data_IF_630749712224
#
_entry.id   IF_630749712224
#
_cell.length_a   1.000
_cell.length_b   1.000
_cell.length_c   1.000
_cell.angle_alpha   90.00
_cell.angle_beta   90.00
_cell.angle_gamma   90.00
#
_symmetry.space_group_name_H-M   'P 1'
#
loop_
_entity.id
_entity.type
_entity.pdbx_description
1 polymer ?
#
# COMPACT_ATOMS: atom_id res chain seq x y z
N UNK A 1 7.52 22.82 28.15
CA UNK A 1 5.75 22.38 27.32
C UNK A 1 6.35 22.02 25.97
N UNK A 2 7.87 22.60 24.92
CA UNK A 2 7.55 21.96 23.44
C UNK A 2 7.93 20.79 23.20
N UNK A 3 8.80 20.42 24.18
CA UNK A 3 9.67 19.14 24.63
C UNK A 3 8.66 17.83 24.36
N UNK A 4 7.35 17.83 25.29
CA UNK A 4 6.05 17.50 25.01
C UNK A 4 5.30 16.87 24.01
N UNK A 5 5.04 18.24 23.25
CA UNK A 5 4.43 18.02 22.18
C UNK A 5 4.91 17.41 20.87
N UNK A 6 5.99 17.88 21.20
CA UNK A 6 7.19 17.18 19.54
C UNK A 6 7.38 15.60 20.14
N UNK A 7 7.34 15.26 21.80
CA UNK A 7 7.62 13.59 21.95
C UNK A 7 6.07 13.32 21.41
N UNK A 8 4.82 13.13 21.88
CA UNK A 8 4.01 13.16 21.57
C UNK A 8 3.37 12.90 20.25
N UNK A 9 3.93 14.11 19.49
CA UNK A 9 4.16 13.50 18.02
C UNK A 9 4.93 12.23 17.38
N UNK A 10 6.07 12.11 17.88
CA UNK A 10 6.82 11.56 17.58
C UNK A 10 6.22 10.11 17.93
N UNK A 11 5.98 10.16 18.97
CA UNK A 11 5.91 8.80 19.55
C UNK A 11 4.04 8.14 19.13
N UNK A 12 3.31 8.89 18.44
CA UNK A 12 2.32 8.84 17.51
C UNK A 12 2.61 7.59 16.41
N UNK A 13 1.39 7.43 15.96
CA UNK A 13 0.81 7.21 14.42
C UNK A 13 0.77 7.86 13.19
N UNK A 14 1.10 9.52 13.53
CA UNK A 14 1.01 10.50 12.38
C UNK A 14 2.03 10.72 11.63
N UNK A 15 3.38 10.57 11.96
CA UNK A 15 4.78 10.56 11.16
C UNK A 15 4.81 8.79 10.55
N UNK A 16 3.86 7.88 11.15
CA UNK A 16 3.83 6.36 10.59
C UNK A 16 2.58 7.06 8.88
N UNK A 17 1.78 7.47 9.08
CA UNK A 17 0.83 7.69 8.04
C UNK A 17 1.52 9.03 6.93
N UNK A 18 1.99 9.90 7.43
CA UNK A 18 3.17 10.73 7.15
C UNK A 18 3.76 9.84 5.69
N UNK A 19 4.69 9.30 6.68
CA UNK A 19 5.26 8.55 5.72
C UNK A 19 4.91 7.68 4.53
N UNK A 20 3.76 6.89 4.68
CA UNK A 20 2.97 6.05 3.82
C UNK A 20 2.43 7.15 3.05
N UNK A 21 2.06 8.80 3.48
CA UNK A 21 1.70 9.14 2.24
C UNK A 21 2.35 9.90 1.37
N UNK A 22 3.90 9.97 1.90
CA UNK A 22 5.30 10.84 0.74
C UNK A 22 5.14 9.68 -0.35
N UNK A 23 5.18 8.27 0.16
CA UNK A 23 5.56 7.25 -0.38
C UNK A 23 4.40 6.92 -1.42
N UNK A 24 3.21 7.15 -1.05
CA UNK A 24 1.89 6.64 -2.08
C UNK A 24 2.36 8.32 -3.26
N UNK A 25 2.19 8.73 -2.75
CA UNK A 25 2.59 10.53 -3.29
C UNK A 25 3.52 10.48 -4.53
N UNK A 26 4.66 9.69 -4.20
CA UNK A 26 5.70 9.43 -5.12
C UNK A 26 5.30 8.64 -5.84
N UNK A 27 4.68 7.39 -5.95
CA UNK A 27 3.80 6.27 -6.41
C UNK A 27 2.72 7.28 -7.14
N UNK A 28 1.86 7.84 -6.93
CA UNK A 28 0.97 8.63 -7.73
C UNK A 28 1.58 9.62 -8.87
N UNK A 29 2.50 10.32 -8.56
CA UNK A 29 3.24 10.94 -9.60
C UNK A 29 3.99 10.13 -10.82
N UNK A 30 3.97 9.26 -10.31
CA UNK A 30 4.96 8.56 -12.20
C UNK A 30 3.52 7.29 -12.07
N UNK A 31 2.34 7.53 -12.00
CA UNK A 31 1.25 6.67 -12.54
C UNK A 31 0.23 7.50 -12.49
N UNK A 32 -0.03 9.49 -12.75
CA UNK A 32 -0.83 9.92 -13.10
C UNK A 32 -1.98 9.69 -14.21
N UNK A 33 -1.48 8.99 -15.25
CA UNK A 33 -1.77 8.93 -16.47
C UNK A 33 -2.94 8.00 -16.10
N UNK A 34 -2.39 6.38 -15.38
CA UNK A 34 -3.68 5.83 -15.01
C UNK A 34 -4.69 6.02 -14.25
N UNK A 35 -4.03 6.49 -13.52
CA UNK A 35 -5.13 7.48 -11.82
C UNK A 35 -5.94 8.43 -12.96
N UNK A 36 -5.77 9.33 -13.56
CA UNK A 36 -6.83 10.10 -14.62
C UNK A 36 -7.62 9.09 -15.22
N UNK A 37 -6.92 8.15 -15.87
CA UNK A 37 -7.91 7.18 -16.36
C UNK A 37 -8.94 6.00 -15.56
N UNK A 38 -8.88 6.05 -14.29
CA UNK A 38 -9.63 5.43 -13.38
C UNK A 38 -10.37 6.37 -13.11
N UNK A 39 -10.13 7.71 -13.04
CA UNK A 39 -10.71 9.15 -12.35
C UNK A 39 -12.20 9.02 -13.31
N UNK A 40 -11.63 8.96 -14.55
CA UNK A 40 -12.81 9.26 -15.80
C UNK A 40 -13.16 8.07 -16.79
N UNK A 41 -13.03 7.10 -16.07
CA UNK A 41 -13.49 6.08 -16.96
C UNK A 41 -15.14 6.42 -17.26
N UNK A 42 -15.41 6.12 -18.94
CA UNK A 42 -16.32 6.36 -19.50
C UNK A 42 -17.46 5.39 -19.24
N UNK A 43 -17.34 4.08 -18.19
CA UNK A 43 -18.85 3.41 -17.86
C UNK A 43 -18.76 4.29 -16.10
N UNK A 44 -19.82 4.60 -15.76
CA UNK A 44 -20.37 5.18 -14.74
C UNK A 44 -20.08 4.62 -13.52
N UNK A 45 -20.65 2.86 -13.81
CA UNK A 45 -20.54 1.93 -12.66
C UNK A 45 -18.92 1.95 -12.25
N UNK A 46 -18.18 1.99 -13.37
CA UNK A 46 -16.67 1.86 -13.07
C UNK A 46 -16.24 2.74 -12.65
N UNK A 47 -16.66 4.11 -12.81
CA UNK A 47 -16.00 5.36 -11.89
C UNK A 47 -16.34 5.35 -10.68
N UNK A 48 -17.94 5.21 -10.48
CA UNK A 48 -18.40 4.94 -9.14
C UNK A 48 -17.12 3.94 -8.13
N UNK A 49 -16.65 2.74 -8.56
CA UNK A 49 -16.19 1.82 -8.10
C UNK A 49 -15.04 2.15 -7.78
N UNK A 50 -14.34 2.81 -9.01
CA UNK A 50 -12.61 3.36 -8.93
C UNK A 50 -12.92 4.36 -7.29
N UNK A 51 -13.89 5.60 -7.68
CA UNK A 51 -13.68 6.68 -6.89
C UNK A 51 -14.33 5.78 -5.54
N UNK A 52 -15.02 5.30 -5.09
CA UNK A 52 -14.88 3.77 -3.63
C UNK A 52 -13.69 4.14 -3.04
N UNK A 53 -13.47 2.84 -4.42
CA UNK A 53 -11.60 2.02 -3.87
C UNK A 53 -10.71 3.42 -3.36
N UNK A 54 -10.29 3.95 -4.18
CA UNK A 54 -9.46 5.10 -3.70
C UNK A 54 -9.88 6.03 -2.42
N UNK A 55 -10.89 6.49 -2.29
CA UNK A 55 -11.55 6.74 -0.86
C UNK A 55 -11.36 6.16 0.03
N UNK A 56 -11.58 4.86 -0.09
CA UNK A 56 -11.52 3.48 0.93
C UNK A 56 -10.47 3.88 1.51
N UNK A 57 -9.05 3.85 0.40
CA UNK A 57 -7.41 3.52 0.77
C UNK A 57 -7.67 5.19 1.93
N UNK A 58 -8.17 6.14 1.58
CA UNK A 58 -8.15 7.66 2.31
C UNK A 58 -8.73 7.16 3.46
N UNK A 59 -10.33 6.94 3.49
CA UNK A 59 -10.39 6.43 4.80
C UNK A 59 -10.47 5.65 5.91
N UNK A 60 -9.12 4.22 5.52
CA UNK A 60 -8.55 3.20 5.99
C UNK A 60 -7.30 4.25 6.78
N UNK A 61 -6.45 4.60 6.28
CA UNK A 61 -5.23 5.39 6.36
C UNK A 61 -5.79 6.24 7.22
N UNK A 62 -6.70 7.21 7.49
CA UNK A 62 -6.97 8.18 8.58
C UNK A 62 -7.46 7.22 9.73
N UNK A 63 -8.14 6.30 9.41
CA UNK A 63 -8.68 5.42 10.37
C UNK A 63 -7.72 5.12 11.11
N UNK A 64 -7.33 4.40 10.84
CA UNK A 64 -6.13 3.89 11.66
C UNK A 64 -4.82 4.28 12.45
N UNK A 65 -4.90 5.34 11.88
CA UNK A 65 -4.12 6.64 12.63
C UNK A 65 -4.99 7.70 13.56
N UNK A 66 -6.21 7.74 13.28
CA UNK A 66 -6.41 8.71 14.13
C UNK A 66 -7.25 7.70 15.14
N UNK A 67 -7.85 6.24 15.15
CA UNK A 67 -8.98 5.44 15.63
C UNK A 67 -8.31 4.53 16.37
N UNK A 68 -7.62 3.84 15.22
CA UNK A 68 -6.94 2.45 15.72
C UNK A 68 -5.33 2.68 15.98
N UNK A 69 -4.57 1.85 15.09
CA UNK A 69 -3.03 1.77 16.01
C UNK A 69 -2.56 0.97 15.05
N UNK A 70 -1.23 1.71 14.20
CA UNK A 70 -0.77 1.04 13.11
C UNK A 70 0.53 -0.09 13.46
N UNK A 71 1.01 0.01 14.67
CA UNK A 71 2.05 -0.49 15.14
C UNK A 71 1.25 -2.14 15.64
N UNK A 72 -0.28 -2.32 16.38
CA UNK A 72 -0.80 -3.39 16.54
C UNK A 72 -1.29 -4.16 15.54
N UNK A 73 -1.73 -3.15 14.15
CA UNK A 73 -2.40 -4.37 13.34
C UNK A 73 -1.08 -4.33 12.56
N UNK A 74 0.40 -4.64 12.71
CA UNK A 74 1.71 -5.36 12.08
C UNK A 74 1.56 -5.83 12.54
N UNK A 75 1.59 -6.28 14.30
CA UNK A 75 1.90 -7.36 15.43
C UNK A 75 0.99 -8.58 14.83
N UNK A 76 -0.40 -8.26 14.28
CA UNK A 76 -1.24 -9.42 13.78
C UNK A 76 -0.99 -10.64 13.23
N UNK A 77 0.42 -10.16 12.33
CA UNK A 77 0.76 -11.15 11.19
C UNK A 77 2.23 -12.25 11.96
N UNK A 78 2.41 -11.72 13.29
CA UNK A 78 3.84 -11.83 14.08
C UNK A 78 2.94 -12.60 15.04
N UNK A 79 3.88 -13.75 16.13
CA UNK A 79 3.24 -14.44 16.70
C UNK A 79 2.87 -13.77 17.66
N UNK A 80 2.31 -14.29 18.57
CA UNK A 80 1.74 -13.66 19.88
C UNK A 80 3.00 -13.44 20.96
N UNK A 81 3.38 -14.23 20.93
CA UNK A 81 4.42 -13.89 22.28
C UNK A 81 5.73 -12.79 21.78
N UNK A 82 5.61 -12.43 20.49
CA UNK A 82 6.60 -11.45 20.24
C UNK A 82 6.04 -10.11 19.96
N UNK A 83 4.77 -9.95 19.99
CA UNK A 83 3.71 -8.70 19.34
C UNK A 83 3.59 -7.63 20.53
N UNK A 84 4.26 -8.37 21.87
CA UNK A 84 4.75 -6.91 22.95
C UNK A 84 6.12 -6.78 23.39
N UNK A 85 7.15 -7.49 22.37
CA UNK A 85 8.76 -6.87 23.04
C UNK A 85 8.56 -5.25 22.04
N UNK A 86 8.10 -5.04 20.52
CA UNK A 86 8.37 -4.03 20.23
C UNK A 86 7.67 -2.45 20.47
N UNK A 87 6.74 -2.72 21.25
CA UNK A 87 6.27 -1.31 21.50
C UNK A 87 5.77 -1.60 23.39
N UNK A 88 6.50 -1.70 23.92
CA UNK A 88 5.60 -1.14 25.42
C UNK A 88 4.34 -0.37 25.31
N UNK A 89 3.22 -0.76 25.13
CA UNK A 89 2.15 -0.19 24.54
C UNK A 89 1.58 1.19 25.46
N UNK A 90 2.23 2.27 24.84
CA UNK A 90 1.67 3.66 25.82
C UNK A 90 0.41 3.55 26.01
N UNK A 91 -0.20 3.07 25.03
CA UNK A 91 -1.80 2.84 25.15
C UNK A 91 -2.62 1.91 24.87
N UNK A 92 -3.62 1.50 25.97
CA UNK A 92 -4.47 -0.10 25.45
C UNK A 92 -4.92 0.09 24.84
N UNK A 93 -5.37 -1.30 24.26
CA UNK A 93 -5.55 -2.15 23.06
C UNK A 93 -6.87 -1.08 22.64
N UNK A 94 -7.00 -1.07 22.00
CA UNK A 94 -8.73 -0.16 20.99
C UNK A 94 -9.34 -1.66 20.98
N UNK A 95 -10.49 -0.82 21.44
CA UNK A 95 -11.96 -1.66 21.50
C UNK A 95 -11.90 -2.82 20.35
N UNK A 96 -12.66 -3.87 20.67
CA UNK A 96 -12.74 -4.52 19.75
C UNK A 96 -13.56 -4.36 18.67
N UNK A 97 -14.68 -3.36 19.31
CA UNK A 97 -16.00 -2.46 17.89
C UNK A 97 -15.00 -1.91 17.08
N UNK A 98 -13.97 -1.19 17.31
CA UNK A 98 -13.07 -0.25 16.86
C UNK A 98 -12.23 -1.43 15.92
N UNK A 99 -11.66 -2.47 16.15
CA UNK A 99 -10.70 -3.06 15.44
C UNK A 99 -11.56 -3.82 14.55
N UNK A 100 -12.65 -4.40 15.04
CA UNK A 100 -13.93 -4.91 13.70
C UNK A 100 -14.20 -3.72 12.23
N UNK A 101 -14.21 -2.50 12.60
CA UNK A 101 -14.22 -1.46 11.45
C UNK A 101 -12.60 -1.47 10.83
N UNK A 102 -11.33 -1.61 11.34
CA UNK A 102 -10.75 -1.50 10.91
C UNK A 102 -10.15 -2.64 10.11
N UNK A 103 -11.07 -3.93 10.26
CA UNK A 103 -11.03 -5.55 9.48
C UNK A 103 -12.06 -5.08 8.08
N UNK A 104 -12.90 -4.25 8.45
CA UNK A 104 -14.14 -4.37 7.36
C UNK A 104 -12.89 -3.50 6.41
N UNK A 105 -12.63 -2.15 6.71
CA UNK A 105 -11.85 -1.40 5.82
C UNK A 105 -10.97 -2.06 5.51
N UNK A 106 -10.79 -2.84 5.61
CA UNK A 106 -9.11 -3.24 5.28
C UNK A 106 -9.34 -4.61 4.19
N UNK A 107 -11.00 -5.47 4.48
CA UNK A 107 -11.38 -5.68 3.15
C UNK A 107 -11.22 -5.38 2.59
N UNK A 108 -12.20 -4.02 2.78
CA UNK A 108 -13.09 -3.36 1.35
C UNK A 108 -11.83 -2.40 0.71
N UNK A 109 -10.87 -1.93 1.08
CA UNK A 109 -9.63 -1.65 0.46
C UNK A 109 -8.75 -2.63 -0.01
N UNK A 110 -8.78 -3.79 0.39
CA UNK A 110 -7.92 -5.00 -0.58
C UNK A 110 -8.51 -4.96 -1.58
N UNK A 111 -9.99 -5.37 -1.48
CA UNK A 111 -10.63 -5.86 -3.15
C UNK A 111 -10.92 -4.64 -3.70
N UNK A 112 -11.54 -3.36 -3.04
CA UNK A 112 -11.39 -2.62 -3.93
C UNK A 112 -10.06 -1.93 -5.23
N UNK A 113 -9.18 -2.30 -4.23
CA UNK A 113 -8.18 -2.31 -5.12
C UNK A 113 -7.30 -2.91 -6.21
N UNK A 114 -7.33 -4.53 -5.53
CA UNK A 114 -7.55 -5.41 -6.44
C UNK A 114 -8.39 -5.70 -7.82
N UNK A 115 -9.69 -4.90 -7.41
CA UNK A 115 -10.53 -4.71 -9.12
C UNK A 115 -10.26 -3.71 -9.12
N UNK A 116 -9.50 -2.65 -9.28
CA UNK A 116 -8.92 -1.97 -10.29
C UNK A 116 -7.73 -2.85 -10.82
N UNK A 117 -7.09 -2.89 -10.04
CA UNK A 117 -6.01 -4.06 -10.95
C UNK A 117 -6.83 -4.98 -11.81
N UNK A 118 -7.46 -5.70 -11.48
CA UNK A 118 -7.98 -6.18 -11.90
C UNK A 118 -8.68 -5.74 -13.74
N UNK A 119 -9.14 -4.60 -13.31
CA UNK A 119 -10.21 -3.74 -14.63
C UNK A 119 -8.86 -3.17 -15.55
N UNK A 120 -7.63 -2.44 -14.56
CA UNK A 120 -6.64 -1.80 -15.28
C UNK A 120 -5.44 -2.03 -15.38
N UNK A 121 -5.12 -2.71 -14.82
CA UNK A 121 -3.46 -3.80 -14.73
C UNK A 121 -3.66 -4.74 -15.55
N UNK A 122 -2.93 -5.54 -16.33
CA UNK A 122 -2.61 -6.51 -17.34
C UNK A 122 -1.52 -7.69 -16.36
N UNK A 123 -2.17 -8.84 -16.65
CA UNK A 123 -1.36 -9.91 -16.30
C UNK A 123 -1.63 -10.47 -14.90
N UNK A 124 -0.64 -11.31 -14.51
CA UNK A 124 -0.85 -12.06 -13.25
C UNK A 124 0.63 -11.78 -12.65
N UNK A 125 1.56 -10.96 -13.11
CA UNK A 125 3.14 -11.34 -12.69
C UNK A 125 3.17 -10.17 -11.44
N UNK A 126 2.87 -9.07 -11.27
CA UNK A 126 2.70 -7.93 -10.38
C UNK A 126 2.15 -8.59 -8.93
N UNK A 127 0.94 -9.22 -9.00
CA UNK A 127 0.80 -9.89 -7.71
C UNK A 127 1.55 -11.31 -7.58
N UNK A 128 2.03 -11.90 -8.31
CA UNK A 128 2.88 -13.06 -8.32
C UNK A 128 3.94 -12.74 -8.15
N UNK A 129 4.65 -11.50 -8.21
CA UNK A 129 6.15 -10.93 -8.14
C UNK A 129 5.91 -10.17 -6.31
N UNK A 130 4.80 -9.47 -5.77
CA UNK A 130 5.10 -8.73 -5.05
C UNK A 130 4.66 -9.03 -4.01
N UNK A 131 3.88 -10.32 -3.90
CA UNK A 131 3.65 -10.99 -2.98
C UNK A 131 4.67 -11.94 -2.20
N UNK A 132 5.50 -12.36 -3.14
CA UNK A 132 6.51 -12.99 -2.39
C UNK A 132 7.70 -12.04 -1.49
N UNK A 133 7.90 -10.83 -2.54
CA UNK A 133 8.63 -10.17 -2.49
C UNK A 133 8.01 -9.04 -0.93
N UNK A 134 6.67 -9.02 -0.80
CA UNK A 134 6.15 -8.56 0.29
C UNK A 134 6.53 -9.07 1.58
N UNK A 135 6.08 -10.84 1.73
CA UNK A 135 6.13 -11.73 2.76
C UNK A 135 7.93 -11.96 2.84
N UNK A 136 9.18 -11.45 2.47
CA UNK A 136 10.42 -11.66 2.42
C UNK A 136 10.93 -9.80 3.37
N UNK A 137 10.30 -9.35 2.42
CA UNK A 137 10.76 -7.80 3.10
C UNK A 137 10.19 -7.52 4.40
N UNK A 138 8.65 -8.35 4.64
CA UNK A 138 8.03 -8.10 6.06
C UNK A 138 8.75 -8.65 7.06
N UNK A 139 9.28 -10.00 7.08
CA UNK A 139 9.80 -11.15 7.84
C UNK A 139 11.27 -10.38 8.07
N UNK A 140 11.77 -9.95 6.98
CA UNK A 140 13.38 -9.30 7.21
C UNK A 140 13.31 -8.07 7.84
N UNK A 141 12.18 -6.88 7.48
CA UNK A 141 11.95 -5.92 8.49
C UNK A 141 11.62 -5.58 9.81
N UNK A 142 10.72 -7.16 9.94
CA UNK A 142 9.89 -6.90 11.20
C UNK A 142 11.20 -7.39 12.43
N UNK A 143 12.38 -8.05 12.25
CA UNK A 143 13.18 -8.79 13.20
C UNK A 143 13.85 -6.93 13.60
N UNK A 144 14.19 -5.98 12.57
CA UNK A 144 14.65 -4.26 12.87
C UNK A 144 13.36 -3.89 13.52
N UNK A 145 12.42 -4.40 13.13
CA UNK A 145 11.13 -3.43 14.14
C UNK A 145 11.37 -3.97 15.27
N UNK A 146 11.16 -5.16 16.01
CA UNK A 146 11.65 -5.74 17.11
C UNK A 146 12.78 -4.87 18.32
N UNK A 147 13.56 -4.59 17.26
CA UNK A 147 15.19 -3.79 17.90
C UNK A 147 14.81 -2.29 18.14
N UNK A 148 13.58 -1.71 17.43
CA UNK A 148 13.63 -0.45 17.58
C UNK A 148 12.55 -0.25 18.78
N UNK A 149 13.89 0.13 20.01
CA UNK A 149 13.11 0.74 21.01
C UNK A 149 12.79 2.56 20.78
N UNK A 150 11.46 2.72 20.85
CA UNK A 150 10.87 4.19 20.73
C UNK A 150 11.40 4.72 22.08
N UNK A 151 11.56 4.46 23.14
CA UNK A 151 12.21 4.87 24.48
C UNK A 151 13.87 5.25 24.81
N UNK A 152 14.02 4.35 23.69
CA UNK A 152 16.09 4.58 24.19
C UNK A 152 16.29 6.04 24.16
N UNK A 153 16.02 6.60 22.73
CA UNK A 153 16.48 7.92 22.69
C UNK A 153 15.71 9.31 23.55
N UNK A 154 14.99 8.73 24.64
CA UNK A 154 13.57 9.55 24.82
C UNK A 154 13.97 9.71 26.38
N UNK A 155 13.98 8.13 27.13
CA UNK A 155 13.64 8.07 28.13
C UNK A 155 15.05 8.26 29.52
N UNK A 156 16.16 8.29 28.68
CA UNK A 156 17.33 8.12 29.94
C UNK A 156 17.98 9.27 30.16
N UNK A 157 18.19 9.74 28.73
CA UNK A 157 18.79 11.01 29.07
C UNK A 157 18.00 12.72 28.24
N UNK A 158 17.16 12.45 28.18
CA UNK A 158 16.48 13.37 27.32
C UNK A 158 17.08 13.81 25.87
N UNK A 159 16.76 14.32 24.74
CA UNK A 159 17.98 15.24 23.47
C UNK A 159 18.11 16.82 24.08
N UNK A 160 19.08 16.73 23.95
CA UNK A 160 19.65 18.40 24.36
C UNK A 160 19.53 19.06 23.24
N UNK A 161 18.40 19.62 23.17
CA UNK A 161 18.30 19.96 21.57
C UNK A 161 18.78 21.28 21.32
N UNK A 162 19.88 21.80 21.87
CA UNK A 162 20.99 22.51 21.87
C UNK A 162 22.17 21.91 21.70
N UNK A 163 22.46 20.86 21.20
CA UNK A 163 23.36 20.36 20.65
C UNK A 163 23.30 19.37 19.07
N UNK A 164 23.31 20.04 18.36
CA UNK A 164 23.08 19.77 16.94
C UNK A 164 23.35 17.95 16.62
N UNK A 165 24.12 17.89 16.65
CA UNK A 165 24.63 16.26 16.80
C UNK A 165 23.85 15.34 17.42
N UNK A 166 23.18 15.20 18.36
CA UNK A 166 22.16 14.74 19.44
C UNK A 166 20.73 14.77 18.14
N UNK A 167 20.50 16.08 17.85
CA UNK A 167 19.11 16.63 17.54
C UNK A 167 19.17 15.78 16.17
N UNK A 168 20.28 15.82 14.94
CA UNK A 168 20.75 15.25 13.92
C UNK A 168 20.13 13.56 14.11
N UNK A 169 20.88 13.08 15.27
CA UNK A 169 21.24 11.67 15.46
C UNK A 169 19.43 10.51 15.45
N UNK A 170 18.71 12.00 16.48
CA UNK A 170 17.50 11.66 17.19
C UNK A 170 16.74 11.32 15.61
N UNK A 171 16.31 12.77 14.91
CA UNK A 171 15.96 12.64 13.52
C UNK A 171 16.34 11.44 12.59
N UNK A 172 17.47 11.11 12.48
CA UNK A 172 18.02 10.12 11.22
C UNK A 172 17.03 8.86 12.02
N UNK A 173 17.13 8.64 13.51
CA UNK A 173 16.75 7.20 14.01
C UNK A 173 14.85 7.95 13.94
N UNK A 174 14.12 8.66 14.19
CA UNK A 174 13.20 8.32 13.73
C UNK A 174 12.78 8.27 12.32
N UNK A 175 13.26 9.16 11.52
CA UNK A 175 13.52 8.68 10.17
C UNK A 175 13.37 6.74 9.37
N UNK A 176 14.32 6.91 10.09
CA UNK A 176 14.73 5.19 9.71
C UNK A 176 13.19 4.25 10.43
N UNK A 177 13.13 4.63 11.24
CA UNK A 177 12.01 3.58 11.82
C UNK A 177 10.97 3.92 11.50
N UNK A 178 10.45 5.31 11.05
CA UNK A 178 9.08 5.72 10.23
C UNK A 178 8.99 4.70 8.95
N UNK A 179 10.39 4.99 8.39
CA UNK A 179 10.61 4.75 6.91
C UNK A 179 10.74 2.82 6.59
N UNK A 180 11.27 2.05 8.24
CA UNK A 180 10.87 1.00 8.29
C UNK A 180 9.10 0.44 8.45
N UNK A 181 8.72 1.41 9.32
CA UNK A 181 6.92 1.03 9.83
C UNK A 181 6.01 1.21 8.11
N UNK A 182 6.84 2.36 7.65
CA UNK A 182 6.01 2.32 6.05
C UNK A 182 6.21 1.29 5.34
N UNK A 183 7.38 0.65 4.98
CA UNK A 183 7.68 0.01 4.18
C UNK A 183 6.66 -1.80 4.79
N UNK A 184 6.86 -1.87 6.05
CA UNK A 184 6.26 -3.16 6.45
C UNK A 184 4.89 -2.74 6.38
N UNK A 185 4.34 -1.77 6.36
CA UNK A 185 2.59 -1.21 5.66
C UNK A 185 2.24 -1.97 4.39
N UNK A 186 3.15 -1.34 3.54
CA UNK A 186 3.57 -2.04 2.15
C UNK A 186 3.58 -3.40 1.96
N UNK A 187 4.43 -4.03 2.34
CA UNK A 187 4.60 -4.92 2.49
C UNK A 187 3.38 -6.39 3.20
N UNK A 188 2.82 -5.75 4.18
CA UNK A 188 1.35 -6.38 4.78
C UNK A 188 0.62 -6.29 3.80
N UNK A 189 0.60 -4.91 3.06
CA UNK A 189 -0.73 -4.89 2.09
C UNK A 189 -0.30 -6.05 1.11
N UNK A 190 1.06 -5.66 0.73
CA UNK A 190 1.15 -6.79 -0.58
C UNK A 190 0.90 -8.10 -0.30
N UNK A 191 1.58 -8.52 0.63
CA UNK A 191 0.60 -10.37 1.13
C UNK A 191 -0.63 -10.43 0.82
N UNK A 192 -1.75 -9.36 1.64
CA UNK A 192 -2.60 -9.45 1.47
C UNK A 192 -3.44 -9.43 -0.28
N UNK A 193 -2.96 -8.53 -0.85
CA UNK A 193 -3.60 -7.34 -1.87
C UNK A 193 -2.98 -8.80 -2.92
N UNK A 194 -2.02 -9.33 -3.17
CA UNK A 194 -1.77 -10.10 -4.20
C UNK A 194 -2.53 -11.13 -4.89
N UNK A 195 -2.83 -11.95 -3.17
CA UNK A 195 -3.46 -12.95 -3.37
C UNK A 195 -5.30 -12.68 -4.40
N UNK A 196 -5.44 -11.56 -3.57
CA UNK A 196 -7.06 -11.44 -3.87
C UNK A 196 -6.93 -10.54 -5.17
N UNK A 197 -5.53 -10.01 -5.31
CA UNK A 197 -5.67 -9.16 -6.73
C UNK A 197 -5.82 -10.76 -7.87
N UNK A 198 -5.24 -11.86 -7.82
CA UNK A 198 -5.25 -12.71 -8.14
C UNK A 198 -6.88 -13.37 -8.87
N UNK A 199 -7.31 -13.41 -7.63
CA UNK A 199 -8.56 -14.19 -7.86
C UNK A 199 -9.40 -12.76 -7.98
N UNK A 200 -9.71 -11.47 -7.43
CA UNK A 200 -10.36 -10.91 -8.16
C UNK A 200 -9.96 -10.59 -9.58
N UNK A 201 -9.14 -10.55 -10.31
CA UNK A 201 -9.09 -10.55 -11.90
C UNK A 201 -9.00 -11.87 -12.61
N UNK A 202 -9.10 -12.94 -11.74
CA UNK A 202 -9.98 -14.29 -12.83
C UNK A 202 -11.46 -14.09 -12.72
N UNK A 203 -11.77 -13.51 -11.42
CA UNK A 203 -13.57 -13.81 -11.75
C UNK A 203 -13.84 -12.75 -12.23
N UNK A 204 -13.31 -11.02 -12.54
CA UNK A 204 -13.39 -10.47 -13.37
C UNK A 204 -13.23 -10.65 -14.73
N UNK A 205 -12.56 -11.52 -15.40
CA UNK A 205 -12.68 -11.91 -16.60
C UNK A 205 -13.56 -12.97 -17.14
N UNK A 206 -13.63 -13.84 -16.24
CA UNK A 206 -14.83 -14.85 -16.27
C UNK A 206 -15.99 -13.85 -16.44
N UNK A 207 -16.19 -13.18 -16.04
CA UNK A 207 -17.46 -11.96 -15.69
C UNK A 207 -17.86 -11.53 -16.69
N UNK A 208 -17.02 -10.60 -16.71
CA UNK A 208 -17.05 -9.57 -17.22
C UNK A 208 -16.32 -9.12 -18.37
N UNK A 209 -14.92 -9.04 -18.17
CA UNK A 209 -13.63 -9.14 -18.75
C UNK A 209 -13.40 -9.80 -20.29
N UNK A 210 -15.15 -10.08 -21.17
CA UNK A 210 -14.96 -10.64 -22.22
C UNK A 210 -15.00 -9.79 -23.40
N UNK A 211 -14.95 -7.84 -23.01
CA UNK A 211 -15.21 -7.07 -24.02
C UNK A 211 -13.72 -7.69 -25.04
N UNK A 212 -13.14 -7.60 -25.97
CA UNK A 212 -12.26 -7.98 -27.22
C UNK A 212 -11.77 -6.32 -27.17
N UNK A 213 -10.93 -5.85 -26.44
CA UNK A 213 -10.79 -4.55 -26.34
C UNK A 213 -9.55 -4.25 -27.27
N UNK A 214 -9.94 -3.86 -28.22
CA UNK A 214 -9.68 -2.84 -29.73
C UNK A 214 -7.89 -3.06 -29.84
N UNK A 215 -7.40 -3.85 -30.69
CA UNK A 215 -5.98 -3.71 -30.61
C UNK A 215 -5.08 -2.56 -30.89
N UNK A 216 -3.92 -2.45 -30.26
CA UNK A 216 -3.31 -0.89 -30.95
C UNK A 216 -3.43 -0.72 -31.83
N UNK A 217 -3.26 0.51 -32.84
CA UNK A 217 -3.58 1.00 -33.90
C UNK A 217 -2.45 -0.05 -34.18
N UNK A 218 -0.79 0.11 -33.73
CA UNK A 218 0.46 -0.46 -34.12
C UNK A 218 0.23 -1.98 -34.56
N UNK A 219 -0.48 -2.74 -33.53
CA UNK A 219 -0.92 -3.98 -34.23
C UNK A 219 -1.73 -4.66 -35.51
N UNK A 220 -2.92 -3.72 -35.44
CA UNK A 220 -4.03 -3.34 -36.56
C UNK A 220 -3.34 -3.19 -37.82
N UNK A 221 -2.46 -2.15 -37.74
CA UNK A 221 -1.49 -2.05 -39.22
C UNK A 221 -0.58 -3.25 -39.19
N UNK A 222 0.03 -3.20 -38.26
CA UNK A 222 0.73 -4.87 -38.64
C UNK A 222 -0.12 -5.92 -39.25
N UNK A 223 -1.38 -6.33 -38.75
CA UNK A 223 -2.20 -7.07 -39.27
C UNK A 223 -3.03 -7.01 -41.00
N UNK A 224 -2.80 -5.65 -40.89
CA UNK A 224 -3.49 -5.20 -42.42
C UNK A 224 -2.63 -5.31 -43.27
N UNK A 225 -1.39 -5.07 -42.57
CA UNK A 225 0.31 -5.30 -43.86
C UNK A 225 0.28 -6.33 -43.98
N UNK A 226 0.03 -7.28 -43.31
CA UNK A 226 1.05 -8.83 -43.40
C UNK A 226 -0.74 -9.30 -44.22
N UNK A 227 -2.21 -9.24 -43.83
CA UNK A 227 -2.69 -9.67 -44.91
C UNK A 227 -2.84 -9.09 -46.19
N UNK A 228 -2.25 -7.82 -46.35
CA UNK A 228 -2.50 -7.10 -47.77
C UNK A 228 -0.88 -7.82 -48.69
N UNK A 229 0.29 -8.16 -47.63
CA UNK A 229 0.83 -8.84 -48.23
C UNK A 229 0.79 -10.07 -48.88
N UNK A 230 -0.28 -11.31 -47.94
CA UNK A 230 -0.93 -12.78 -48.49
C UNK A 230 -1.48 -12.03 -49.78
N UNK A 231 -2.20 -11.35 -49.66
CA UNK A 231 -3.12 -11.15 -50.74
C UNK A 231 -2.71 -10.80 -52.02
N UNK A 232 -1.31 -10.35 -52.36
CA UNK A 232 -0.74 -9.79 -53.09
C UNK A 232 0.30 -10.84 -53.58
N UNK A 233 0.27 -12.12 -52.81
CA UNK A 233 0.86 -12.96 -53.27
C UNK A 233 0.28 -14.57 -54.01
N UNK A 234 -1.15 -14.47 -53.96
CA UNK A 234 -2.43 -15.18 -54.33
C UNK A 234 -2.79 -14.40 -55.39
N UNK A 235 -2.44 -12.98 -55.55
CA UNK A 235 -3.12 -12.11 -57.09
C UNK A 235 -2.16 -12.37 -58.41
N UNK A 236 -0.85 -12.47 -57.86
CA UNK A 236 0.32 -12.12 -58.49
C UNK A 236 0.65 -13.77 -59.12
N UNK A 237 0.09 -14.71 -59.13
CA UNK A 237 0.08 -16.02 -60.36
C UNK A 237 -0.89 -16.12 -61.29
#
# INVERSE_FOLDING_TARGET
MRDTVMFRFLASDYPILLTVLVMLWFGWRRNTSTLRWMWFDKTPWARIASRTAIGTVGVFLLWVTVVDNWRQLLGFLVNQKERWRSDPYLLPPPPDAVRMVTWILLGLMILGTAYLYARYARGYLIPVVVTPAGVVMFFALNSFRMRFELVGPLSDRGVDWSVVSEVLMTLIWFAMFYAVMAILIFSAFAILWGPASIVVSLIYRLTIGREPREEPEMYRILRERSANREDKQHTGA
#
